data_IF_051551208203
#
_entry.id   IF_051551208203
#
_cell.length_a   1.000
_cell.length_b   1.000
_cell.length_c   1.000
_cell.angle_alpha   90.00
_cell.angle_beta   90.00
_cell.angle_gamma   90.00
#
_symmetry.space_group_name_H-M   'P 1'
#
loop_
_entity.id
_entity.type
_entity.pdbx_description
1 polymer ?
#
# COMPACT_ATOMS: atom_id res chain seq x y z
N UNK A 1 -16.40 13.16 -24.09
CA UNK A 1 -15.79 14.83 -23.66
C UNK A 1 -14.87 14.33 -22.41
N UNK A 2 -13.31 14.74 -22.53
CA UNK A 2 -12.72 14.75 -21.01
C UNK A 2 -12.65 16.38 -21.01
N UNK A 3 -13.26 16.34 -19.58
CA UNK A 3 -13.20 17.37 -19.11
C UNK A 3 -12.40 17.49 -18.31
N UNK A 4 -11.42 18.82 -18.14
CA UNK A 4 -10.13 19.25 -17.33
C UNK A 4 -10.79 19.69 -16.34
N UNK A 5 -10.45 19.69 -14.57
CA UNK A 5 -11.03 20.14 -13.59
C UNK A 5 -9.79 20.22 -12.98
N UNK A 6 -9.85 21.88 -12.90
CA UNK A 6 -8.32 22.14 -11.97
C UNK A 6 -8.82 22.33 -10.69
N UNK A 7 -8.33 21.51 -9.78
CA UNK A 7 -8.36 21.90 -8.25
C UNK A 7 -7.65 22.26 -7.08
N UNK A 8 -8.12 23.25 -6.02
CA UNK A 8 -6.70 23.12 -5.48
C UNK A 8 -6.33 22.43 -4.37
N UNK A 9 -5.21 22.23 -4.12
CA UNK A 9 -4.20 21.49 -3.08
C UNK A 9 -4.55 22.48 -1.94
N UNK A 10 -4.73 21.41 -0.79
CA UNK A 10 -5.43 22.18 0.85
C UNK A 10 -4.54 21.78 1.86
N UNK A 11 -4.55 22.07 2.81
CA UNK A 11 -4.08 21.54 4.40
C UNK A 11 -5.64 20.55 5.09
N UNK A 12 -5.05 19.19 5.64
CA UNK A 12 -6.27 18.56 6.01
C UNK A 12 -5.61 18.15 6.76
N UNK A 13 -5.80 18.21 8.44
CA UNK A 13 -5.04 18.07 9.45
C UNK A 13 -3.19 18.25 9.15
N UNK A 14 -2.56 17.19 9.11
CA UNK A 14 -0.85 16.93 9.61
C UNK A 14 -0.52 17.34 8.04
N UNK A 15 -1.47 17.18 6.76
CA UNK A 15 -1.36 16.63 5.22
C UNK A 15 -1.85 17.60 4.37
N UNK A 16 -1.83 17.30 2.95
CA UNK A 16 -2.10 17.84 1.69
C UNK A 16 -3.36 17.18 1.77
N UNK A 17 -3.94 17.72 1.07
CA UNK A 17 -5.87 17.23 0.33
C UNK A 17 -5.94 17.80 -0.72
N UNK A 18 -6.73 17.17 -1.58
CA UNK A 18 -7.32 17.64 -2.72
C UNK A 18 -8.52 17.17 -2.77
N UNK A 19 -9.85 17.94 -3.48
CA UNK A 19 -11.64 17.09 -3.35
C UNK A 19 -11.28 16.40 -4.65
N UNK A 20 -11.94 15.03 -4.33
CA UNK A 20 -12.14 14.26 -5.68
C UNK A 20 -13.61 14.65 -6.09
N UNK A 21 -14.08 14.43 -6.80
CA UNK A 21 -15.71 13.93 -7.60
C UNK A 21 -16.13 13.07 -6.81
N UNK A 22 -17.42 13.70 -6.69
CA UNK A 22 -18.42 12.53 -5.60
C UNK A 22 -18.26 10.97 -6.13
N UNK A 23 -19.11 11.57 -8.13
CA UNK A 23 -18.82 10.44 -9.09
C UNK A 23 -17.99 9.91 -8.82
N UNK A 24 -16.28 9.95 -8.81
CA UNK A 24 -15.70 9.13 -8.82
C UNK A 24 -15.42 8.07 -7.41
N UNK A 25 -16.43 8.93 -6.47
CA UNK A 25 -16.03 8.15 -4.76
C UNK A 25 -17.09 6.73 -5.26
N UNK A 26 -18.22 7.08 -5.93
CA UNK A 26 -19.47 6.71 -5.82
C UNK A 26 -19.02 5.25 -7.19
N UNK A 27 -18.56 5.73 -8.03
CA UNK A 27 -17.76 4.54 -9.38
C UNK A 27 -16.82 3.78 -8.51
N UNK A 28 -15.94 4.10 -7.63
CA UNK A 28 -14.69 3.20 -7.12
C UNK A 28 -15.06 1.98 -6.35
N UNK A 29 -16.33 2.02 -5.61
CA UNK A 29 -16.56 1.03 -4.95
C UNK A 29 -15.84 1.12 -3.32
N UNK A 30 -14.67 1.47 -3.20
CA UNK A 30 -13.49 1.34 -2.08
C UNK A 30 -13.33 2.71 -1.76
N UNK A 31 -12.63 2.96 -0.51
CA UNK A 31 -11.99 4.16 0.24
C UNK A 31 -11.00 4.38 -0.12
N UNK A 32 -10.38 3.05 -0.77
CA UNK A 32 -8.99 2.92 -0.42
C UNK A 32 -8.38 2.85 -2.11
N UNK A 33 -7.10 3.99 -2.11
CA UNK A 33 -7.04 4.29 -3.36
C UNK A 33 -5.27 4.15 -3.89
N UNK A 34 -4.67 3.82 -5.04
CA UNK A 34 -3.29 3.79 -4.97
C UNK A 34 -3.03 4.96 -6.09
N UNK A 35 -1.85 6.12 -5.43
CA UNK A 35 -1.39 6.77 -6.01
C UNK A 35 -0.39 6.28 -7.00
N UNK A 36 -0.06 6.23 -8.06
CA UNK A 36 0.87 6.35 -9.36
C UNK A 36 1.73 8.01 -9.55
N UNK A 37 3.20 7.92 -9.24
CA UNK A 37 3.82 9.05 -9.50
C UNK A 37 4.50 9.10 -10.72
N UNK A 38 4.17 9.59 -12.05
CA UNK A 38 5.26 9.85 -12.79
C UNK A 38 5.78 11.35 -13.12
N UNK A 39 6.76 11.46 -13.84
CA UNK A 39 7.28 12.65 -13.78
C UNK A 39 6.65 13.71 -13.70
N UNK A 40 5.31 14.28 -14.04
CA UNK A 40 4.66 15.29 -14.63
C UNK A 40 2.83 14.86 -13.87
N UNK A 41 2.60 14.13 -13.62
CA UNK A 41 1.78 13.54 -13.71
C UNK A 41 1.06 12.42 -12.33
N UNK A 42 0.27 12.72 -11.56
CA UNK A 42 -0.36 11.92 -10.44
C UNK A 42 -1.19 11.38 -10.65
N UNK A 43 -1.80 9.70 -11.00
CA UNK A 43 -2.76 9.15 -11.54
C UNK A 43 -3.33 8.59 -10.24
N UNK A 44 -4.42 8.78 -9.94
CA UNK A 44 -5.21 7.87 -8.86
C UNK A 44 -6.42 6.95 -9.32
N UNK A 45 -5.87 5.74 -8.37
CA UNK A 45 -6.90 4.98 -8.94
C UNK A 45 -7.53 4.03 -7.74
N UNK A 46 -9.02 3.30 -7.72
CA UNK A 46 -9.59 3.04 -7.03
C UNK A 46 -8.54 1.35 -6.42
N UNK A 47 -8.46 1.06 -5.33
CA UNK A 47 -7.77 0.02 -5.04
C UNK A 47 -8.29 -1.49 -5.10
N UNK A 48 -8.18 -2.64 -5.48
CA UNK A 48 -8.33 -3.80 -5.97
C UNK A 48 -8.15 -4.91 -4.82
N UNK A 49 -8.34 -6.06 -4.97
CA UNK A 49 -8.29 -7.40 -4.30
C UNK A 49 -6.96 -7.91 -4.77
N UNK A 50 -6.41 -7.23 -6.11
CA UNK A 50 -5.75 -7.98 -6.63
C UNK A 50 -4.38 -7.48 -6.29
N UNK A 51 -4.68 -6.21 -5.97
CA UNK A 51 -3.30 -5.16 -5.62
C UNK A 51 -2.86 -5.85 -4.31
N UNK A 52 -2.06 -6.06 -4.34
CA UNK A 52 -0.76 -7.05 -3.53
C UNK A 52 0.42 -6.30 -2.92
N UNK A 53 0.89 -6.18 -2.17
CA UNK A 53 2.10 -5.29 -1.33
C UNK A 53 3.04 -5.68 -2.33
N UNK A 54 3.43 -6.35 -2.65
CA UNK A 54 4.38 -6.36 -4.27
C UNK A 54 3.93 -5.57 -5.02
N UNK A 55 3.01 -5.33 -5.79
CA UNK A 55 2.65 -4.22 -6.36
C UNK A 55 2.46 -2.75 -6.01
N UNK A 56 3.04 -2.24 -4.47
CA UNK A 56 3.09 -1.10 -4.33
C UNK A 56 4.24 -0.21 -4.81
N UNK A 57 4.31 0.68 -5.37
CA UNK A 57 5.57 1.28 -5.79
C UNK A 57 6.64 1.19 -5.00
N UNK A 58 6.55 1.63 -3.51
CA UNK A 58 7.20 1.83 -2.38
C UNK A 58 7.95 0.04 -2.06
N UNK A 59 7.54 -1.48 -2.50
CA UNK A 59 7.60 -2.09 -1.85
C UNK A 59 9.20 -2.52 -2.20
N UNK A 60 9.91 -2.41 -2.98
CA UNK A 60 11.28 -2.54 -3.28
C UNK A 60 11.98 -1.46 -2.28
N UNK A 61 11.66 -0.24 -2.19
CA UNK A 61 12.11 0.44 -1.34
C UNK A 61 12.30 0.05 0.18
N UNK A 62 11.09 -0.27 0.81
CA UNK A 62 10.51 -0.88 2.09
C UNK A 62 11.05 -2.02 2.66
N UNK A 63 11.21 -3.07 1.37
CA UNK A 63 12.09 -4.52 1.56
C UNK A 63 13.70 -3.91 1.84
N UNK A 64 14.43 -3.31 0.89
CA UNK A 64 15.35 -2.88 0.74
C UNK A 64 16.14 -2.29 2.12
N UNK A 65 15.18 -1.35 2.99
CA UNK A 65 15.03 -0.81 4.01
C UNK A 65 15.28 -1.63 5.15
N UNK A 66 14.10 -2.48 5.19
CA UNK A 66 14.35 -3.71 6.29
C UNK A 66 15.10 -4.50 6.74
N UNK A 67 15.96 -4.76 5.16
CA UNK A 67 17.49 -5.95 4.82
C UNK A 67 18.76 -4.76 5.45
N UNK A 68 18.19 -3.56 5.32
CA UNK A 68 19.58 -2.96 6.12
C UNK A 68 19.25 -2.57 7.37
N UNK A 69 18.07 -2.92 8.27
CA UNK A 69 18.27 -2.91 9.25
C UNK A 69 18.25 -3.97 10.19
N UNK A 70 17.46 -4.87 9.24
CA UNK A 70 18.00 -6.70 9.67
C UNK A 70 19.61 -6.87 10.21
N UNK A 71 20.17 -6.56 8.89
CA UNK A 71 22.09 -6.38 8.92
C UNK A 71 22.91 -5.31 9.88
N UNK A 72 22.53 -4.41 10.21
CA UNK A 72 22.51 -3.35 11.50
C UNK A 72 22.69 -3.76 12.54
N UNK A 73 21.23 -4.55 12.71
CA UNK A 73 20.45 -4.96 13.96
C UNK A 73 20.09 -6.09 14.21
N UNK A 74 21.00 -6.82 13.60
CA UNK A 74 20.46 -8.41 13.99
C UNK A 74 20.00 -8.99 15.34
N UNK A 75 20.16 -8.30 16.13
CA UNK A 75 19.67 -8.72 17.65
C UNK A 75 18.12 -8.66 17.79
N UNK A 76 17.62 -7.79 16.34
CA UNK A 76 15.96 -7.24 16.34
C UNK A 76 15.62 -8.30 15.82
N UNK A 77 16.16 -9.22 15.04
CA UNK A 77 15.74 -10.67 14.25
C UNK A 77 15.13 -11.60 15.31
N UNK A 78 14.02 -11.96 15.44
CA UNK A 78 13.25 -13.07 16.27
C UNK A 78 12.98 -14.26 15.31
N UNK A 79 13.49 -15.50 15.91
CA UNK A 79 12.90 -16.35 15.02
C UNK A 79 11.20 -16.35 14.72
N UNK A 80 10.89 -16.98 13.45
CA UNK A 80 9.57 -17.25 13.39
C UNK A 80 8.80 -17.03 14.23
N UNK A 81 9.03 -18.55 15.30
CA UNK A 81 7.88 -18.92 16.19
C UNK A 81 8.03 -18.11 17.56
N UNK A 82 8.71 -16.86 17.39
CA UNK A 82 9.00 -15.92 18.53
C UNK A 82 8.15 -15.02 18.63
N UNK A 83 7.61 -14.60 17.03
CA UNK A 83 7.14 -12.86 16.68
C UNK A 83 5.99 -13.39 15.69
N UNK A 84 5.49 -14.65 15.33
CA UNK A 84 4.31 -15.20 14.64
C UNK A 84 3.63 -15.68 15.58
N UNK A 85 1.99 -15.24 15.87
CA UNK A 85 1.17 -15.07 16.40
C UNK A 85 0.30 -16.46 15.96
N UNK A 86 -0.60 -17.22 17.14
CA UNK A 86 -1.44 -18.37 16.58
C UNK A 86 -2.53 -17.55 15.56
N UNK A 87 -2.84 -16.35 15.87
CA UNK A 87 -3.52 -15.76 14.95
C UNK A 87 -3.52 -15.71 13.35
N UNK A 88 -2.05 -15.90 13.28
CA UNK A 88 -1.53 -15.98 11.96
C UNK A 88 -1.74 -17.69 11.63
N UNK A 89 -1.57 -18.44 12.29
CA UNK A 89 -1.60 -19.56 12.43
C UNK A 89 -3.29 -19.89 11.37
N UNK A 90 -4.14 -19.76 11.98
CA UNK A 90 -5.29 -19.74 12.26
C UNK A 90 -5.74 -18.66 10.45
N UNK A 91 -5.45 -17.54 10.65
CA UNK A 91 -5.18 -16.66 9.44
C UNK A 91 -5.05 -17.54 8.04
N UNK A 92 -3.68 -18.18 7.90
CA UNK A 92 -3.35 -19.00 7.02
C UNK A 92 -3.15 -20.43 6.92
N UNK A 93 -4.11 -20.57 7.34
CA UNK A 93 -4.68 -22.35 7.25
C UNK A 93 -5.79 -22.75 6.11
N UNK A 94 -4.76 -23.11 5.13
CA UNK A 94 -5.01 -23.14 3.64
C UNK A 94 -4.38 -23.01 2.64
N UNK A 95 -3.86 -21.84 2.92
CA UNK A 95 -2.45 -21.44 1.96
C UNK A 95 -1.27 -22.56 2.19
N UNK A 96 -1.65 -23.19 0.77
CA UNK A 96 -0.69 -24.21 0.46
C UNK A 96 0.63 -23.39 -0.37
N UNK A 97 1.86 -23.41 0.84
CA UNK A 97 3.05 -22.97 0.12
C UNK A 97 3.76 -23.94 -0.79
N UNK A 98 3.60 -23.83 -1.54
CA UNK A 98 4.30 -24.81 -3.15
C UNK A 98 5.69 -24.66 -2.29
N UNK A 99 5.91 -25.26 -2.14
CA UNK A 99 7.32 -26.01 -1.58
C UNK A 99 8.48 -26.09 -3.21
N UNK A 100 9.06 -25.14 -3.27
CA UNK A 100 10.24 -25.05 -3.77
C UNK A 100 11.42 -25.69 -3.43
#
# INVERSE_FOLDING_TARGET
>A
MMSVMVRKLFKHGGSYAVDIPMEFVRAAGTTEVILESALKRLSIRPKTELDTIETEPLFAEFISALVVDAMKHPEKLHAVKEVWDKEWDELLKGVTADEE
#
